data_IF_888886647148
#
_entry.id   IF_888886647148
#
_cell.length_a   1.000
_cell.length_b   1.000
_cell.length_c   1.000
_cell.angle_alpha   90.00
_cell.angle_beta   90.00
_cell.angle_gamma   90.00
#
_symmetry.space_group_name_H-M   'P 1'
#
loop_
_entity.id
_entity.type
_entity.pdbx_description
1 polymer ?
#
# COMPACT_ATOMS: atom_id res chain seq x y z
N UNK A 1 -0.14 6.73 -18.83
CA UNK A 1 0.78 7.92 -18.34
C UNK A 1 -0.73 8.49 -17.47
N UNK A 2 -0.11 9.03 -16.06
CA UNK A 2 -1.34 9.62 -15.62
C UNK A 2 -1.30 11.05 -15.96
N UNK A 3 -2.38 11.76 -16.53
CA UNK A 3 -2.62 13.20 -17.06
C UNK A 3 -1.91 13.94 -15.91
N UNK A 4 -1.81 15.13 -16.67
CA UNK A 4 -1.99 16.21 -15.45
C UNK A 4 -2.65 16.91 -14.55
N UNK A 5 -4.48 16.66 -15.21
CA UNK A 5 -5.42 17.04 -14.77
C UNK A 5 -5.65 16.18 -13.73
N UNK A 6 -5.28 14.80 -14.14
CA UNK A 6 -5.44 13.66 -13.22
C UNK A 6 -4.40 13.74 -12.09
N UNK A 7 -3.18 14.52 -11.86
CA UNK A 7 -2.36 14.85 -10.75
C UNK A 7 -2.33 15.57 -9.72
N UNK A 8 -3.04 16.67 -10.96
CA UNK A 8 -3.45 17.74 -10.01
C UNK A 8 -4.74 17.58 -9.12
N UNK A 9 -5.59 16.95 -9.96
CA UNK A 9 -7.06 16.47 -9.24
C UNK A 9 -6.59 15.12 -7.52
N UNK A 10 -5.61 14.46 -7.85
CA UNK A 10 -4.75 13.76 -6.46
C UNK A 10 -4.33 14.67 -5.74
N UNK A 11 -3.52 15.59 -5.96
CA UNK A 11 -2.67 16.52 -5.17
C UNK A 11 -3.79 17.36 -4.45
N UNK A 12 -5.14 17.65 -5.27
CA UNK A 12 -6.43 18.68 -4.40
C UNK A 12 -7.26 17.72 -3.28
N UNK A 13 -7.16 16.69 -3.51
CA UNK A 13 -7.75 15.97 -2.70
C UNK A 13 -6.84 15.70 -1.50
N UNK A 14 -5.69 16.10 -1.06
CA UNK A 14 -4.94 16.49 0.12
C UNK A 14 -4.54 17.97 0.21
N UNK A 15 -4.75 18.95 -0.46
CA UNK A 15 -5.06 20.14 -0.44
C UNK A 15 -5.85 20.53 0.39
N UNK A 16 -7.39 20.21 0.10
CA UNK A 16 -8.70 19.76 0.48
C UNK A 16 -8.90 19.54 1.65
N UNK A 17 -7.57 18.88 2.37
CA UNK A 17 -7.81 17.88 3.81
C UNK A 17 -8.92 16.83 3.95
N UNK A 18 -8.63 15.68 4.20
CA UNK A 18 -8.82 14.49 4.88
C UNK A 18 -9.67 14.63 6.14
N UNK A 19 -10.52 14.33 6.18
CA UNK A 19 -10.60 14.73 7.94
C UNK A 19 -10.55 12.87 8.03
N UNK A 20 -10.26 12.33 9.36
CA UNK A 20 -9.90 10.67 9.70
C UNK A 20 -10.11 10.59 10.89
N UNK A 21 -9.71 9.72 11.67
CA UNK A 21 -9.89 9.18 13.32
C UNK A 21 -8.72 9.94 13.95
N UNK A 22 -7.47 10.03 13.22
CA UNK A 22 -6.00 10.50 13.74
C UNK A 22 -6.22 11.83 13.39
N UNK A 23 -7.07 12.99 12.90
CA UNK A 23 -7.36 14.26 12.36
C UNK A 23 -7.31 14.48 10.85
N UNK A 24 -6.62 15.80 10.58
CA UNK A 24 -7.15 16.19 9.22
C UNK A 24 -6.17 15.92 8.51
N UNK A 25 -5.76 15.25 7.46
CA UNK A 25 -4.93 14.75 6.25
C UNK A 25 -4.69 15.89 5.63
N UNK A 26 -3.30 16.64 5.33
CA UNK A 26 -2.98 18.22 4.64
C UNK A 26 -2.19 18.07 3.80
N UNK A 27 -2.14 18.23 2.35
CA UNK A 27 -0.51 18.49 1.50
C UNK A 27 0.50 19.62 2.69
N UNK A 28 1.52 19.19 3.22
CA UNK A 28 2.30 20.16 3.85
C UNK A 28 3.12 20.83 2.91
N UNK A 29 3.64 20.13 1.59
CA UNK A 29 4.62 20.67 0.66
C UNK A 29 4.41 19.41 -0.28
N UNK A 30 4.58 20.54 -1.98
CA UNK A 30 4.36 19.50 -2.87
C UNK A 30 6.38 19.67 -3.61
N UNK A 31 7.10 18.89 -3.86
CA UNK A 31 8.26 19.41 -4.41
C UNK A 31 8.82 18.40 -5.62
N UNK A 32 8.96 19.01 -6.54
CA UNK A 32 9.64 18.01 -7.91
C UNK A 32 11.10 16.92 -7.19
N UNK A 33 10.65 15.86 -7.89
CA UNK A 33 11.05 14.59 -7.78
C UNK A 33 12.55 14.75 -8.93
N UNK A 34 13.55 13.49 -8.90
CA UNK A 34 14.23 13.03 -9.56
C UNK A 34 14.06 13.37 -10.87
N UNK A 35 13.21 12.97 -11.59
CA UNK A 35 12.39 13.63 -13.10
C UNK A 35 11.32 14.65 -13.24
N UNK A 36 11.21 14.72 -14.38
CA UNK A 36 10.42 15.77 -14.62
C UNK A 36 8.74 15.28 -14.17
N UNK A 37 8.43 13.67 -14.54
CA UNK A 37 7.38 13.19 -14.19
C UNK A 37 7.37 12.88 -12.96
N UNK A 38 8.35 13.39 -12.13
CA UNK A 38 8.32 12.69 -10.55
C UNK A 38 7.94 13.96 -9.33
N UNK A 39 7.67 13.86 -8.34
CA UNK A 39 6.78 14.48 -7.32
C UNK A 39 6.63 14.14 -5.98
N UNK A 40 7.03 14.73 -5.22
CA UNK A 40 6.71 14.35 -3.51
C UNK A 40 5.86 15.02 -2.94
N UNK A 41 4.87 14.35 -2.01
CA UNK A 41 4.43 15.01 -2.02
C UNK A 41 4.31 14.72 -0.15
N UNK A 42 4.68 15.67 1.08
CA UNK A 42 4.76 15.62 2.49
C UNK A 42 3.39 15.74 2.25
N UNK A 43 3.50 14.92 3.05
CA UNK A 43 1.81 14.66 4.17
C UNK A 43 2.41 15.29 5.70
N UNK A 44 0.72 15.92 6.24
CA UNK A 44 0.91 16.09 7.52
C UNK A 44 -0.22 16.05 8.54
N UNK A 45 -0.52 16.03 9.76
CA UNK A 45 -1.86 16.05 10.52
C UNK A 45 -1.12 16.90 11.27
N UNK A 46 -2.20 17.94 11.63
CA UNK A 46 -2.38 18.89 12.74
C UNK A 46 -0.85 19.80 12.62
N UNK A 47 -0.30 19.85 12.00
CA UNK A 47 1.29 20.30 11.25
C UNK A 47 2.06 19.59 11.72
N UNK A 48 1.92 18.42 12.15
CA UNK A 48 3.12 17.56 12.43
C UNK A 48 2.96 16.34 11.12
N UNK A 49 4.70 16.26 10.83
CA UNK A 49 4.73 15.54 9.43
C UNK A 49 3.95 13.74 9.70
N UNK A 50 3.04 13.22 8.54
CA UNK A 50 3.14 12.27 8.58
C UNK A 50 3.61 11.33 7.65
N UNK A 51 4.02 11.56 6.67
CA UNK A 51 4.50 10.85 5.57
C UNK A 51 4.67 11.43 4.45
N UNK A 52 5.37 11.10 3.38
CA UNK A 52 5.76 11.37 1.98
C UNK A 52 4.95 10.26 1.19
N UNK A 53 4.41 11.14 0.12
CA UNK A 53 4.14 10.19 -1.56
C UNK A 53 4.90 10.82 -2.39
N UNK A 54 6.02 9.84 -2.98
CA UNK A 54 6.84 9.47 -4.04
C UNK A 54 5.82 9.28 -5.16
N UNK A 55 5.79 10.24 -6.19
CA UNK A 55 4.81 10.29 -7.37
C UNK A 55 5.13 9.84 -8.48
N UNK A 56 5.04 8.96 -9.09
CA UNK A 56 5.89 9.37 -11.20
C UNK A 56 4.53 8.86 -11.30
N UNK A 57 4.64 10.09 -12.68
CA UNK A 57 3.43 10.53 -13.66
C UNK A 57 3.17 9.03 -15.08
N UNK A 58 4.58 8.84 -15.19
CA UNK A 58 4.73 7.72 -16.05
C UNK A 58 5.14 8.41 -17.20
N UNK A 59 5.77 7.64 -18.24
CA UNK A 59 6.49 8.39 -19.20
C UNK A 59 5.87 7.05 -20.73
N UNK A 60 4.64 7.12 -21.30
CA UNK A 60 3.80 6.47 -22.29
C UNK A 60 5.04 5.77 -23.37
N UNK A 61 5.05 4.62 -24.06
CA UNK A 61 4.64 3.80 -23.63
C UNK A 61 4.76 2.96 -22.33
N UNK A 62 6.57 3.30 -22.62
CA UNK A 62 7.53 2.43 -21.63
C UNK A 62 7.80 2.55 -19.97
N UNK A 63 7.23 3.33 -19.33
CA UNK A 63 6.98 3.40 -17.94
C UNK A 63 5.41 3.72 -17.41
N UNK A 64 5.34 2.77 -16.99
CA UNK A 64 3.82 3.07 -16.28
C UNK A 64 4.18 3.72 -14.77
N UNK A 65 3.04 4.58 -14.37
CA UNK A 65 2.47 5.91 -13.21
C UNK A 65 2.76 4.54 -12.20
N UNK A 66 3.65 4.78 -11.39
CA UNK A 66 3.68 4.09 -10.15
C UNK A 66 3.78 5.51 -8.49
N UNK A 67 3.73 5.07 -7.33
CA UNK A 67 3.84 5.91 -6.08
C UNK A 67 4.35 4.82 -5.29
N UNK A 68 4.94 5.71 -4.29
CA UNK A 68 6.01 4.78 -3.37
C UNK A 68 5.21 5.75 -1.76
N UNK A 69 5.17 5.20 -0.67
CA UNK A 69 4.20 5.63 0.45
C UNK A 69 5.66 5.49 1.47
N UNK A 70 6.22 6.42 2.02
CA UNK A 70 8.00 5.79 2.70
C UNK A 70 7.69 6.95 4.21
N UNK A 71 8.34 6.96 5.00
CA UNK A 71 9.13 8.05 6.08
C UNK A 71 7.52 8.26 7.10
N UNK A 72 6.70 7.03 7.13
CA UNK A 72 5.70 7.01 7.54
C UNK A 72 5.83 6.79 9.19
N UNK A 73 5.01 7.80 9.91
CA UNK A 73 5.19 7.91 11.23
C UNK A 73 3.86 7.43 11.83
N UNK A 74 4.26 6.46 12.39
CA UNK A 74 3.22 4.96 13.20
C UNK A 74 2.11 5.78 14.05
N UNK A 75 2.59 6.65 14.57
CA UNK A 75 1.87 7.21 15.50
C UNK A 75 1.63 8.92 15.58
N UNK A 76 0.59 9.31 15.27
CA UNK A 76 0.13 11.22 15.55
C UNK A 76 -0.53 11.17 17.13
N UNK A 77 -0.11 12.05 17.59
CA UNK A 77 -0.88 12.25 19.07
C UNK A 77 -1.47 11.45 19.64
N UNK A 78 -0.57 10.09 19.96
CA UNK A 78 -1.23 9.10 20.76
C UNK A 78 -2.13 8.27 19.52
N UNK A 79 -2.62 8.75 18.25
CA UNK A 79 -3.62 7.31 17.79
C UNK A 79 -2.47 6.58 16.75
N UNK A 80 -2.33 5.74 16.61
CA UNK A 80 -2.20 4.64 15.87
C UNK A 80 -2.10 5.30 14.13
N UNK A 81 -1.43 5.36 13.14
CA UNK A 81 -1.65 5.18 11.61
C UNK A 81 -2.18 3.80 11.11
N UNK A 82 -1.52 2.80 11.73
CA UNK A 82 -1.87 1.59 10.67
C UNK A 82 -2.82 0.99 11.30
N UNK A 83 -3.68 0.26 10.73
CA UNK A 83 -5.08 -0.11 10.85
C UNK A 83 -6.42 0.90 11.12
N UNK A 84 -5.80 2.54 10.88
CA UNK A 84 -6.78 3.34 11.08
C UNK A 84 -7.56 3.96 9.94
N UNK A 85 -8.65 4.77 10.41
CA UNK A 85 -9.44 5.17 9.38
C UNK A 85 -8.52 6.25 8.29
N UNK A 86 -7.62 6.89 8.84
CA UNK A 86 -6.42 7.34 8.22
C UNK A 86 -5.70 6.62 6.73
N UNK A 87 -5.87 5.35 7.14
CA UNK A 87 -4.30 4.62 6.49
C UNK A 87 -5.56 3.98 5.03
N UNK A 88 -6.89 3.73 5.63
CA UNK A 88 -7.60 3.27 4.46
C UNK A 88 -8.19 4.12 3.59
N UNK A 89 -7.79 5.63 4.39
CA UNK A 89 -8.62 7.02 2.97
C UNK A 89 -7.27 7.28 2.45
N UNK A 90 -6.45 7.28 2.70
CA UNK A 90 -5.37 7.56 1.94
C UNK A 90 -5.10 6.60 0.77
N UNK A 91 -5.02 5.55 0.97
CA UNK A 91 -4.93 3.93 -0.04
C UNK A 91 -6.02 3.96 -1.16
N UNK A 92 -6.95 4.35 -0.45
CA UNK A 92 -8.69 4.76 -1.38
C UNK A 92 -8.32 5.64 -2.59
N UNK A 93 -8.04 6.86 -1.97
CA UNK A 93 -7.30 8.00 -2.72
C UNK A 93 -6.07 7.41 -3.77
N UNK A 94 -5.07 6.95 -3.11
CA UNK A 94 -4.09 6.09 -3.88
C UNK A 94 -4.31 5.18 -5.36
N UNK A 95 -5.48 4.43 -4.82
CA UNK A 95 -5.99 3.37 -5.79
C UNK A 95 -6.54 3.84 -6.59
N UNK A 96 -7.43 5.03 -6.93
CA UNK A 96 -8.23 5.55 -7.47
C UNK A 96 -7.29 6.07 -8.81
N UNK A 97 -6.05 6.33 -8.40
CA UNK A 97 -5.19 6.68 -9.61
C UNK A 97 -4.16 6.16 -9.75
N UNK A 98 -3.60 5.24 -8.92
CA UNK A 98 -2.24 4.25 -9.23
C UNK A 98 -2.04 3.30 -9.64
N UNK A 99 -1.74 2.46 -11.11
CA UNK A 99 -2.02 0.88 -11.05
C UNK A 99 -0.87 0.18 -10.30
N UNK A 100 0.40 0.65 -9.55
CA UNK A 100 1.11 0.57 -8.97
C UNK A 100 1.72 0.97 -7.54
N UNK A 101 1.93 0.45 -6.23
CA UNK A 101 1.72 1.18 -5.44
C UNK A 101 2.96 0.17 -4.84
N UNK A 102 3.93 0.87 -3.67
CA UNK A 102 4.73 0.84 -3.31
C UNK A 102 5.01 0.99 -1.67
N UNK A 103 4.82 0.64 -0.72
CA UNK A 103 4.86 1.08 0.77
C UNK A 103 6.03 0.66 1.62
N UNK A 104 6.29 0.84 2.07
CA UNK A 104 7.18 0.92 3.78
C UNK A 104 6.53 0.64 4.44
N UNK A 105 6.97 -0.74 5.28
CA UNK A 105 6.55 -1.71 6.45
C UNK A 105 7.47 -1.53 7.70
N UNK A 106 8.38 -1.17 7.47
CA UNK A 106 9.29 -1.00 8.83
C UNK A 106 8.81 -0.75 10.17
N UNK A 107 7.85 0.34 10.12
CA UNK A 107 7.15 1.24 11.19
C UNK A 107 5.86 0.01 11.36
N UNK A 108 5.01 -0.54 10.56
CA UNK A 108 4.18 -1.77 10.92
C UNK A 108 4.65 -3.18 11.09
N UNK A 109 5.00 -3.19 12.71
CA UNK A 109 4.96 -4.26 13.44
C UNK A 109 4.07 -5.51 12.92
N UNK A 110 2.90 -5.55 13.17
CA UNK A 110 2.34 -6.39 12.44
C UNK A 110 2.36 -6.91 11.42
N UNK A 111 2.56 -6.28 9.97
CA UNK A 111 2.89 -6.71 8.71
C UNK A 111 4.29 -7.09 8.59
N UNK A 112 5.29 -6.48 9.43
CA UNK A 112 6.46 -6.83 9.46
C UNK A 112 6.62 -8.86 10.35
N UNK A 113 6.27 -8.74 11.34
CA UNK A 113 6.12 -10.27 12.27
C UNK A 113 5.18 -11.51 11.14
N UNK A 114 4.02 -11.22 10.10
CA UNK A 114 3.45 -11.74 9.61
C UNK A 114 4.60 -12.26 8.29
N UNK A 115 5.25 -11.32 7.97
CA UNK A 115 5.80 -11.69 6.03
C UNK A 115 7.30 -12.49 7.37
N UNK A 116 7.83 -12.17 8.15
CA UNK A 116 9.15 -12.65 8.64
C UNK A 116 8.63 -14.11 8.80
N UNK A 117 7.01 -14.50 9.22
CA UNK A 117 6.65 -16.05 9.29
C UNK A 117 6.49 -16.23 8.03
N UNK A 118 6.42 -15.94 7.07
CA UNK A 118 6.07 -16.55 5.82
C UNK A 118 4.43 -16.41 5.22
N UNK A 119 3.74 -15.37 6.13
CA UNK A 119 2.49 -15.15 5.38
C UNK A 119 2.99 -14.64 3.81
N UNK A 120 1.66 -14.97 3.26
CA UNK A 120 1.55 -14.00 1.57
C UNK A 120 1.69 -12.62 1.72
N UNK A 121 2.13 -11.99 0.90
CA UNK A 121 2.58 -10.98 0.96
C UNK A 121 0.94 -10.40 0.78
N UNK A 122 -0.05 -10.58 -0.01
CA UNK A 122 -1.89 -9.96 -0.21
C UNK A 122 -2.42 -10.42 0.89
N UNK A 123 -2.02 -11.34 1.70
CA UNK A 123 -2.56 -11.77 2.95
C UNK A 123 -2.08 -11.31 4.52
N UNK A 124 -1.13 -10.57 4.78
CA UNK A 124 -0.36 -9.61 5.46
C UNK A 124 -1.69 -8.44 5.84
N UNK A 125 -1.49 -8.04 6.21
CA UNK A 125 -2.13 -6.55 7.37
C UNK A 125 -2.36 -5.63 6.10
N UNK A 126 -0.92 -5.13 5.78
CA UNK A 126 -0.59 -3.88 4.63
C UNK A 126 -1.06 -4.34 3.82
N UNK A 127 -0.87 -5.50 3.29
CA UNK A 127 -0.94 -6.24 1.67
C UNK A 127 -2.14 -6.60 1.83
N UNK A 128 -3.46 -6.56 2.90
CA UNK A 128 -4.84 -7.35 2.80
C UNK A 128 -5.36 -5.70 2.00
N UNK A 129 -4.92 -4.40 3.20
CA UNK A 129 -5.73 -3.41 2.75
C UNK A 129 -5.27 -2.71 1.38
N UNK A 130 -4.42 -3.58 0.64
CA UNK A 130 -4.10 -2.95 -0.79
C UNK A 130 -4.96 -4.21 -1.60
N UNK A 131 -5.28 -5.39 -1.49
CA UNK A 131 -6.14 -6.35 -2.19
C UNK A 131 -7.26 -5.94 -2.01
N UNK A 132 -8.31 -5.58 -0.95
CA UNK A 132 -9.46 -4.66 -0.91
C UNK A 132 -9.56 -3.61 -2.34
N UNK A 133 -8.46 -2.98 -2.80
CA UNK A 133 -8.21 -1.97 -3.47
C UNK A 133 -8.44 -2.32 -5.00
N UNK A 134 -8.06 -3.67 -5.47
CA UNK A 134 -7.93 -3.98 -6.13
C UNK A 134 -7.20 -4.75 -6.65
N UNK A 135 -5.48 -4.25 -6.14
CA UNK A 135 -4.51 -4.77 -6.44
C UNK A 135 -4.20 -6.01 -6.39
N UNK A 136 -3.62 -7.03 -7.24
CA UNK A 136 -3.97 -8.72 -6.98
C UNK A 136 -2.36 -9.13 -7.25
N UNK A 137 -1.36 -8.30 -7.81
CA UNK A 137 -0.30 -8.75 -7.97
C UNK A 137 0.90 -7.88 -6.69
N UNK A 138 1.67 -9.01 -5.60
CA UNK A 138 2.01 -8.96 -5.19
C UNK A 138 3.78 -8.97 -4.68
N UNK A 139 4.52 -7.96 -4.21
CA UNK A 139 5.85 -8.56 -4.28
C UNK A 139 6.61 -7.84 -2.50
N UNK A 140 6.96 -8.66 -1.87
CA UNK A 140 7.54 -8.22 -0.97
C UNK A 140 8.88 -7.94 -0.81
N UNK A 141 9.66 -6.98 -0.74
CA UNK A 141 11.11 -6.25 -0.76
C UNK A 141 11.84 -6.26 0.62
N UNK A 142 11.98 -6.76 1.10
CA UNK A 142 12.86 -7.20 1.96
C UNK A 142 14.11 -7.36 1.58
N UNK A 143 15.16 -6.85 2.01
CA UNK A 143 16.27 -6.12 1.93
C UNK A 143 17.36 -6.13 3.04
N UNK A 144 18.08 -6.97 3.71
CA UNK A 144 19.09 -6.71 4.70
C UNK A 144 19.66 -5.65 5.14
N UNK A 145 19.63 -4.71 6.13
CA UNK A 145 20.38 -3.63 6.21
C UNK A 145 21.82 -3.18 6.05
N UNK A 146 22.20 -2.96 4.94
CA UNK A 146 23.92 -2.75 5.01
C UNK A 146 24.88 -2.07 3.21
N UNK A 147 23.25 -1.96 2.27
CA UNK A 147 23.95 -1.75 0.72
C UNK A 147 22.95 -1.25 0.32
N UNK A 148 21.73 -0.78 0.73
CA UNK A 148 21.12 0.18 0.07
C UNK A 148 20.02 1.50 1.05
N UNK A 149 19.69 2.10 1.34
CA UNK A 149 18.39 3.42 2.07
C UNK A 149 17.67 3.22 1.09
N UNK A 150 16.39 1.81 1.97
CA UNK A 150 15.17 1.90 0.96
C UNK A 150 14.70 0.51 1.18
N UNK A 151 14.68 0.30 2.71
CA UNK A 151 14.70 -1.47 3.04
C UNK A 151 13.21 -1.88 3.47
N UNK A 152 12.58 -2.42 3.13
CA UNK A 152 11.63 -3.28 3.47
C UNK A 152 10.13 -2.45 3.13
N UNK A 153 9.73 -2.73 1.75
CA UNK A 153 8.81 -2.42 0.53
C UNK A 153 7.76 -3.35 0.34
N UNK A 154 6.51 -3.99 0.34
CA UNK A 154 5.13 -4.40 0.02
C UNK A 154 5.33 -3.26 -1.82
N UNK A 155 5.52 -3.86 -2.41
CA UNK A 155 4.86 -3.39 -4.14
C UNK A 155 3.60 -4.38 -4.42
N UNK A 156 2.41 -3.44 -4.83
CA UNK A 156 1.40 -4.09 -5.23
C UNK A 156 0.75 -3.43 -6.16
N UNK A 157 0.47 -4.50 -7.48
CA UNK A 157 0.10 -3.72 -9.09
C UNK A 157 -1.43 -4.52 -9.00
N UNK A 158 -2.21 -3.41 -9.89
CA UNK A 158 -3.45 -3.64 -10.27
C UNK A 158 -3.45 -4.90 -11.66
N UNK A 159 -4.10 -5.54 -12.01
CA UNK A 159 -4.26 -6.64 -12.74
C UNK A 159 -4.63 -5.38 -14.06
N UNK A 160 -3.90 -5.99 -15.67
CA UNK A 160 -4.09 -5.39 -16.81
C UNK A 160 -5.38 -5.61 -17.44
N UNK A 161 -6.08 -6.60 -17.08
CA UNK A 161 -6.64 -7.73 -17.64
C UNK A 161 -7.48 -8.94 -16.47
N UNK A 162 -8.58 -9.15 -17.00
CA UNK A 162 -9.27 -10.45 -15.94
C UNK A 162 -8.52 -11.45 -16.03
N UNK A 163 -7.60 -11.59 -17.20
CA UNK A 163 -6.91 -12.96 -17.70
C UNK A 163 -5.75 -13.21 -16.45
N UNK A 164 -5.09 -12.02 -16.19
CA UNK A 164 -4.10 -11.63 -15.41
C UNK A 164 -4.33 -11.76 -13.81
N UNK A 165 -5.48 -10.87 -13.74
CA UNK A 165 -6.30 -11.16 -12.61
C UNK A 165 -6.92 -12.16 -11.89
N UNK A 166 -7.13 -13.44 -12.88
CA UNK A 166 -7.44 -14.83 -12.24
C UNK A 166 -5.70 -15.66 -12.30
N UNK A 167 -5.05 -15.25 -12.85
CA UNK A 167 -3.77 -15.98 -12.92
C UNK A 167 -3.17 -15.31 -10.91
N UNK A 168 -3.20 -14.52 -10.97
CA UNK A 168 -2.88 -13.77 -9.34
C UNK A 168 -3.53 -14.41 -8.71
N UNK A 169 -4.75 -14.49 -8.34
CA UNK A 169 -5.99 -15.51 -7.56
C UNK A 169 -5.43 -16.74 -7.79
N UNK A 170 -5.32 -16.85 -8.47
CA UNK A 170 -4.88 -18.83 -8.07
C UNK A 170 -3.76 -18.59 -7.71
N UNK A 171 -2.88 -18.06 -8.18
CA UNK A 171 -1.55 -18.24 -7.27
C UNK A 171 -1.33 -17.43 -5.68
N UNK A 172 -2.42 -16.85 -5.69
CA UNK A 172 -2.68 -16.28 -4.29
C UNK A 172 -3.42 -17.31 -3.17
N UNK A 173 -4.18 -18.43 -3.87
CA UNK A 173 -4.81 -19.36 -3.57
C UNK A 173 -3.92 -20.95 -2.83
N UNK A 174 -3.08 -20.89 -4.34
CA UNK A 174 -1.94 -21.58 -3.98
C UNK A 174 -1.05 -21.24 -3.16
N UNK A 175 -0.50 -20.01 -2.75
CA UNK A 175 0.57 -19.54 -1.19
C UNK A 175 -0.63 -19.36 -0.13
N UNK A 176 -1.57 -19.50 -0.13
CA UNK A 176 -2.85 -19.66 1.03
C UNK A 176 -2.43 -20.71 1.60
N UNK A 177 -2.74 -21.97 0.89
CA UNK A 177 -3.28 -23.10 1.01
C UNK A 177 -1.53 -24.04 1.59
N UNK A 178 -0.53 -23.25 0.89
CA UNK A 178 0.78 -23.66 1.18
C UNK A 178 1.16 -23.12 3.12
N UNK A 179 0.92 -21.73 2.45
CA UNK A 179 1.21 -21.21 4.36
C UNK A 179 0.28 -21.52 5.33
N UNK A 180 -1.32 -22.24 4.91
CA UNK A 180 -1.76 -22.76 6.07
C UNK A 180 -1.61 -24.41 6.59
N UNK A 181 -0.92 -25.37 5.53
CA UNK A 181 -0.35 -25.95 5.94
C UNK A 181 0.88 -26.45 6.68
N UNK A 182 2.01 -25.08 5.82
CA UNK A 182 3.15 -25.10 7.23
C UNK A 182 3.33 -24.17 8.42
N UNK A 183 2.21 -23.57 8.44
CA UNK A 183 2.58 -22.18 10.14
C UNK A 183 2.27 -23.59 11.45
N UNK A 184 2.99 -23.13 12.09
CA UNK A 184 2.51 -23.77 13.19
C UNK A 184 1.97 -23.32 14.17
N UNK A 185 1.32 -21.82 13.82
CA UNK A 185 1.18 -20.60 14.72
C UNK A 185 -0.50 -20.48 14.58
N UNK A 186 -1.45 -20.99 15.46
CA UNK A 186 -2.86 -21.79 15.18
C UNK A 186 -3.62 -20.50 15.06
N UNK A 187 -3.57 -19.25 15.78
CA UNK A 187 -3.87 -18.13 15.83
C UNK A 187 -3.54 -16.95 15.11
N UNK A 188 -2.38 -17.43 14.18
CA UNK A 188 -1.84 -16.77 13.09
C UNK A 188 -2.60 -17.43 11.73
N UNK A 189 -2.75 -18.75 12.09
CA UNK A 189 -3.99 -19.48 10.70
C UNK A 189 -5.04 -19.19 10.43
N UNK A 190 -5.83 -18.84 11.81
CA UNK A 190 -7.33 -18.29 11.67
C UNK A 190 -7.18 -16.93 11.74
N UNK A 191 -6.14 -16.02 11.66
CA UNK A 191 -6.26 -14.87 11.16
C UNK A 191 -6.09 -14.86 9.64
N UNK A 192 -5.33 -15.15 9.51
CA UNK A 192 -4.99 -15.38 7.93
C UNK A 192 -5.79 -15.84 7.23
N UNK A 193 -6.76 -16.64 7.50
CA UNK A 193 -7.72 -17.81 6.94
C UNK A 193 -9.09 -16.75 7.04
N UNK A 194 -9.49 -15.90 7.89
CA UNK A 194 -10.42 -14.77 7.98
C UNK A 194 -10.49 -14.15 6.73
N UNK A 195 -9.17 -13.47 6.94
CA UNK A 195 -8.32 -12.55 5.73
C UNK A 195 -8.80 -12.57 4.97
N UNK A 196 -8.63 -14.07 4.15
CA UNK A 196 -8.71 -15.09 2.69
C UNK A 196 -10.36 -15.22 2.82
N UNK A 197 -11.09 -15.62 3.76
CA UNK A 197 -12.41 -15.65 3.53
C UNK A 197 -13.12 -13.86 3.46
N UNK A 198 -12.88 -13.67 4.20
CA UNK A 198 -13.48 -11.59 3.50
C UNK A 198 -12.69 -11.44 1.97
N UNK A 199 -12.22 -11.94 1.40
CA UNK A 199 -11.77 -11.59 0.28
C UNK A 199 -12.52 -12.27 -0.71
N UNK A 200 -12.76 -13.22 -0.53
CA UNK A 200 -13.60 -14.60 -1.75
C UNK A 200 -14.75 -14.21 -1.41
N UNK A 201 -15.47 -13.42 -0.18
CA UNK A 201 -17.16 -12.52 0.10
C UNK A 201 -16.77 -11.29 -0.87
N UNK A 202 -15.96 -10.71 -0.67
CA UNK A 202 -15.73 -9.55 -1.70
C UNK A 202 -16.20 -9.42 -2.90
N UNK A 203 -15.37 -10.91 -3.91
CA UNK A 203 -15.09 -11.07 -4.98
C UNK A 203 -16.09 -11.91 -5.84
N UNK A 204 -16.81 -12.86 -4.81
CA UNK A 204 -17.65 -13.76 -5.54
C UNK A 204 -19.35 -12.93 -5.18
N UNK A 205 -19.42 -12.22 -4.25
CA UNK A 205 -20.94 -11.36 -4.41
C UNK A 205 -20.87 -10.31 -5.32
#
# INVERSE_FOLDING_TARGET
MLSREDFENFVNKFEKGIITDIGTIKLKKLSQGRFIEEFNLDLEVNGESLLTLKVFLGRSPYWNPWIEVFGIKPRIEGKDFWDSDAERKVYDIISGYFPRVFVEYFEDKETTKELQKGVPAALSRLGFELLKKGYTYFRDWYIPEGLMEGGHKIQAEKPLNEVIMKRHIKKLREEYREFIQKCPDENLKKKIEKRYLEYNLITNG
#
